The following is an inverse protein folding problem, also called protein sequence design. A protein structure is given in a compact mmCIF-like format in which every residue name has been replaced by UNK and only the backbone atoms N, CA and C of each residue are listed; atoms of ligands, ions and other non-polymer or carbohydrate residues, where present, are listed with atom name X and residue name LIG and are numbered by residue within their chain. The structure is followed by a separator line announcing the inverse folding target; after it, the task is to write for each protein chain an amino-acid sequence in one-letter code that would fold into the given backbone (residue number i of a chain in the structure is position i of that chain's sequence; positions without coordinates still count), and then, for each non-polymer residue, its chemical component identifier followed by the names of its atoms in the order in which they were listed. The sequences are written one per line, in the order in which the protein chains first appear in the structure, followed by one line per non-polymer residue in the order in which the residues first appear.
data_IF_186374303664
#
_entry.id   IF_186374303664
#
_cell.length_a   1.000
_cell.length_b   1.000
_cell.length_c   1.000
_cell.angle_alpha   90.00
_cell.angle_beta   90.00
_cell.angle_gamma   90.00
#
_symmetry.space_group_name_H-M   'P 1'
#
loop_
_entity.id
_entity.type
_entity.pdbx_description
1 polymer ?
#
# COMPACT_ATOMS: atom_id res chain seq x y z
N UNK A 1 5.55 -5.07 -4.91
CA UNK A 1 5.54 -5.38 -3.29
C UNK A 1 4.42 -6.04 -2.40
N UNK A 2 3.34 -5.05 -2.58
CA UNK A 2 2.38 -5.84 -1.13
C UNK A 2 1.92 -6.89 -1.62
N UNK A 3 1.69 -6.78 -3.05
CA UNK A 3 0.85 -8.02 -3.64
C UNK A 3 1.77 -9.53 -3.76
N UNK A 4 2.63 -9.32 -4.25
CA UNK A 4 3.90 -10.05 -4.02
C UNK A 4 4.11 -10.45 -2.62
N UNK A 5 4.13 -9.67 -1.73
CA UNK A 5 4.35 -10.30 -0.23
C UNK A 5 3.23 -11.29 -0.31
N UNK A 6 1.85 -10.96 -0.27
CA UNK A 6 0.71 -12.03 -0.15
C UNK A 6 0.89 -13.54 -0.79
N UNK A 7 1.17 -13.08 -1.93
CA UNK A 7 1.25 -14.56 -2.75
C UNK A 7 2.95 -14.69 -2.29
N UNK A 8 3.53 -14.16 -1.73
CA UNK A 8 4.50 -15.54 -1.39
C UNK A 8 4.12 -15.84 -0.18
N UNK A 9 3.07 -15.02 0.68
CA UNK A 9 2.17 -15.86 1.89
C UNK A 9 1.69 -17.50 1.73
N UNK A 10 1.10 -16.74 0.27
CA UNK A 10 -0.12 -17.93 -0.31
C UNK A 10 0.89 -19.44 -0.79
N UNK A 11 2.31 -18.99 -1.25
CA UNK A 11 3.36 -20.08 -1.93
C UNK A 11 3.55 -20.81 -0.40
N UNK A 12 3.93 -19.50 0.62
CA UNK A 12 4.49 -20.17 1.92
C UNK A 12 3.82 -21.84 2.71
N UNK A 13 2.40 -21.06 2.79
CA UNK A 13 0.92 -21.83 3.38
C UNK A 13 1.31 -23.43 2.31
N UNK A 14 1.61 -23.34 1.01
CA UNK A 14 1.43 -24.48 0.14
C UNK A 14 2.64 -25.32 0.51
N UNK A 15 3.76 -24.99 0.30
CA UNK A 15 4.96 -25.22 0.94
C UNK A 15 5.03 -26.36 1.83
N UNK A 16 4.07 -25.42 3.30
CA UNK A 16 4.46 -25.94 4.42
C UNK A 16 3.33 -27.07 4.42
N UNK A 17 1.96 -27.17 3.51
CA UNK A 17 1.46 -28.27 3.54
C UNK A 17 2.03 -29.41 2.78
N UNK A 18 3.10 -29.16 1.63
CA UNK A 18 3.54 -30.12 1.61
C UNK A 18 4.89 -30.63 1.67
N UNK A 19 5.16 -30.01 3.00
CA UNK A 19 6.50 -30.53 4.20
C UNK A 19 8.09 -29.74 3.03
N UNK A 20 7.66 -28.89 2.36
CA UNK A 20 8.80 -28.41 1.57
C UNK A 20 9.52 -27.28 2.66
N UNK A 21 10.42 -27.80 3.79
CA UNK A 21 11.04 -26.53 5.11
C UNK A 21 11.42 -26.02 4.40
N UNK A 22 12.48 -25.56 3.26
CA UNK A 22 13.35 -24.69 2.83
C UNK A 22 12.61 -23.69 1.84
N UNK A 23 11.28 -24.31 1.04
CA UNK A 23 10.63 -23.29 0.59
C UNK A 23 9.40 -22.44 1.28
N UNK A 24 9.40 -23.29 2.48
CA UNK A 24 8.36 -22.29 3.36
C UNK A 24 8.98 -21.39 4.31
N UNK A 25 10.50 -21.33 4.56
CA UNK A 25 11.14 -20.35 5.15
C UNK A 25 11.57 -19.57 4.56
N UNK A 26 11.97 -19.25 3.24
CA UNK A 26 11.72 -18.64 1.92
C UNK A 26 10.41 -17.82 1.83
N UNK A 27 9.69 -18.60 1.62
CA UNK A 27 8.18 -17.47 1.50
C UNK A 27 7.63 -16.46 2.60
N UNK A 28 7.88 -17.64 3.77
CA UNK A 28 7.59 -16.97 4.66
C UNK A 28 8.75 -15.78 5.16
N UNK A 29 9.79 -15.01 5.09
CA UNK A 29 10.85 -14.21 4.50
C UNK A 29 10.00 -13.44 4.17
N UNK A 30 9.96 -13.67 2.43
CA UNK A 30 9.50 -12.53 1.52
C UNK A 30 8.03 -11.68 1.91
N UNK A 31 7.10 -12.92 2.59
CA UNK A 31 6.16 -12.19 2.91
C UNK A 31 5.97 -11.41 3.86
N UNK A 32 7.06 -11.10 4.36
CA UNK A 32 7.57 -10.51 5.23
C UNK A 32 7.92 -8.38 4.66
N UNK A 33 8.18 -8.43 3.36
CA UNK A 33 8.84 -7.66 2.86
C UNK A 33 7.91 -6.22 2.83
N UNK A 34 6.66 -6.39 2.68
CA UNK A 34 5.85 -5.48 3.03
C UNK A 34 6.31 -4.15 4.45
N UNK A 35 6.99 -4.82 4.84
CA UNK A 35 7.46 -4.07 6.38
C UNK A 35 8.55 -3.01 5.41
N UNK A 36 9.50 -3.06 4.69
CA UNK A 36 10.35 -2.76 4.18
C UNK A 36 10.06 -1.15 3.43
N UNK A 37 8.75 -1.35 3.44
CA UNK A 37 7.77 0.12 2.60
C UNK A 37 7.12 0.86 3.77
N UNK A 38 6.86 0.34 5.16
CA UNK A 38 6.29 1.45 6.18
C UNK A 38 7.42 2.64 6.17
N UNK A 39 7.00 3.46 5.94
CA UNK A 39 7.85 4.74 6.43
C UNK A 39 6.86 5.33 7.63
N UNK A 40 7.80 5.19 9.25
CA UNK A 40 6.79 5.44 10.32
C UNK A 40 6.99 6.78 10.21
N UNK A 41 7.78 8.13 9.68
CA UNK A 41 7.64 9.18 9.52
C UNK A 41 6.42 9.84 9.06
N UNK A 42 5.94 9.15 7.35
CA UNK A 42 4.83 9.40 7.25
C UNK A 42 3.16 8.68 7.43
N UNK A 43 4.08 7.59 7.65
CA UNK A 43 2.91 6.21 8.06
C UNK A 43 1.85 6.15 6.99
N UNK A 44 3.09 5.63 6.01
CA UNK A 44 2.59 5.23 4.52
C UNK A 44 3.54 3.87 4.13
N UNK A 45 2.98 3.30 3.08
CA UNK A 45 3.80 2.46 2.12
C UNK A 45 4.41 3.50 1.47
N UNK A 46 5.56 4.03 1.85
CA UNK A 46 6.74 4.90 0.28
C UNK A 46 7.59 4.37 -0.16
N UNK A 47 7.51 4.62 -1.91
CA UNK A 47 8.27 4.44 -2.21
C UNK A 47 9.39 4.50 -2.13
N UNK A 48 10.30 3.45 -2.33
CA UNK A 48 12.43 3.85 -2.02
C UNK A 48 13.16 3.57 -3.26
N UNK A 49 13.86 4.66 -3.73
CA UNK A 49 14.82 4.32 -4.70
C UNK A 49 15.94 3.28 -4.72
N UNK A 50 16.54 3.16 -5.67
CA UNK A 50 17.52 2.17 -6.14
C UNK A 50 18.20 1.70 -4.76
N UNK A 51 18.50 3.38 -4.61
CA UNK A 51 20.04 3.57 -3.12
C UNK A 51 19.19 3.11 -1.94
N UNK A 52 18.41 2.76 -1.82
CA UNK A 52 17.13 2.28 -0.64
C UNK A 52 17.17 3.00 0.18
N UNK A 53 17.22 4.47 -0.58
CA UNK A 53 16.28 5.71 0.35
C UNK A 53 15.16 6.20 -0.20
N UNK A 54 14.26 7.18 0.90
CA UNK A 54 13.14 6.94 0.30
C UNK A 54 12.75 8.16 -0.59
N UNK A 55 11.47 8.09 -1.39
CA UNK A 55 11.41 8.79 -2.76
C UNK A 55 10.58 10.03 -2.00
N UNK A 56 11.13 11.54 -1.76
CA UNK A 56 10.82 12.92 -1.48
C UNK A 56 9.50 13.20 -1.42
N UNK A 57 9.32 13.51 -0.68
CA UNK A 57 7.55 14.23 -0.54
C UNK A 57 7.53 15.54 -1.32
N UNK A 58 6.18 15.55 -2.22
CA UNK A 58 6.32 16.20 -3.56
C UNK A 58 5.88 17.57 -2.39
N UNK A 59 6.55 18.47 -3.12
CA UNK A 59 6.23 20.16 -2.50
C UNK A 59 5.32 20.78 -3.89
N UNK A 60 5.78 20.43 -5.05
CA UNK A 60 4.95 20.68 -5.89
C UNK A 60 4.20 19.55 -6.89
N UNK A 61 4.22 19.56 -8.44
CA UNK A 61 3.58 18.65 -9.27
C UNK A 61 4.67 17.55 -9.43
N UNK A 62 4.45 15.98 -9.44
CA UNK A 62 5.29 15.61 -9.94
C UNK A 62 6.11 15.42 -11.27
N UNK A 63 6.92 15.49 -11.21
CA UNK A 63 7.15 15.62 -12.50
C UNK A 63 7.77 13.55 -13.07
N UNK A 64 7.73 13.37 -14.21
CA UNK A 64 7.05 11.82 -15.09
C UNK A 64 8.96 11.67 -15.32
N UNK A 65 9.31 10.90 -14.14
CA UNK A 65 10.80 10.31 -14.55
C UNK A 65 10.74 8.69 -15.57
N UNK A 66 11.26 9.03 -16.51
CA UNK A 66 11.55 7.99 -17.54
C UNK A 66 12.73 6.90 -17.13
N UNK A 67 12.56 5.75 -17.33
CA UNK A 67 13.27 4.63 -16.92
C UNK A 67 13.16 3.68 -18.34
N UNK A 68 14.15 3.00 -18.40
CA UNK A 68 14.11 1.65 -19.79
C UNK A 68 13.24 0.64 -19.37
N UNK A 69 12.59 0.74 -18.13
CA UNK A 69 11.33 -0.25 -17.46
C UNK A 69 10.32 0.07 -17.33
N UNK A 70 10.21 1.11 -16.76
CA UNK A 70 8.86 2.04 -16.24
C UNK A 70 8.61 3.20 -15.69
N UNK A 71 8.21 4.25 -16.18
CA UNK A 71 8.49 5.74 -15.94
C UNK A 71 7.73 5.46 -14.31
N UNK A 72 7.61 6.35 -13.14
CA UNK A 72 7.01 6.75 -12.44
C UNK A 72 7.66 8.34 -12.00
N UNK A 73 6.65 8.73 -10.89
CA UNK A 73 6.73 10.05 -10.79
C UNK A 73 7.94 10.41 -9.71
N UNK A 74 8.41 11.62 -9.48
CA UNK A 74 10.03 12.38 -9.23
C UNK A 74 9.44 12.19 -7.67
N UNK A 75 8.28 12.17 -6.87
CA UNK A 75 8.25 12.52 -5.48
C UNK A 75 7.02 11.78 -5.36
N UNK A 76 6.88 11.80 -4.21
CA UNK A 76 5.48 11.12 -3.07
C UNK A 76 4.62 11.73 -2.20
N UNK A 77 3.36 11.71 -2.94
CA UNK A 77 2.10 12.41 -2.54
C UNK A 77 1.28 10.85 -2.06
N UNK A 78 0.65 11.18 -0.54
CA UNK A 78 -0.18 9.84 -0.61
C UNK A 78 -1.04 9.63 -0.97
N UNK A 79 -1.61 11.48 -1.37
CA UNK A 79 -3.09 11.28 -2.23
C UNK A 79 -2.86 11.06 -3.28
N UNK A 80 -2.05 11.41 -4.34
CA UNK A 80 -1.44 11.33 -5.96
C UNK A 80 -1.91 9.41 -5.97
N UNK A 81 -2.65 9.71 -7.31
CA UNK A 81 -3.23 8.07 -7.87
C UNK A 81 -2.47 7.65 -8.60
N UNK A 82 -1.63 6.64 -8.93
CA UNK A 82 -0.78 5.94 -9.43
C UNK A 82 -1.11 5.38 -10.91
N UNK A 83 -1.58 6.18 -11.79
CA UNK A 83 -1.85 6.10 -13.36
C UNK A 83 -0.96 5.44 -14.38
N UNK A 84 -1.35 4.25 -14.99
CA UNK A 84 -0.03 4.20 -16.31
C UNK A 84 -0.03 4.89 -17.45
N UNK A 85 1.15 5.12 -17.36
CA UNK A 85 2.12 4.20 -17.38
C UNK A 85 3.59 4.59 -16.40
N UNK A 86 2.75 5.94 -15.30
CA UNK A 86 3.50 6.50 -14.46
C UNK A 86 3.34 6.06 -13.00
N UNK A 87 3.66 5.16 -12.06
CA UNK A 87 2.84 4.81 -11.19
C UNK A 87 4.17 4.22 -9.98
N UNK A 88 3.64 4.78 -9.02
CA UNK A 88 4.04 3.85 -7.50
C UNK A 88 3.08 2.57 -7.30
N UNK A 89 1.86 3.26 -7.48
CA UNK A 89 0.76 2.52 -6.76
C UNK A 89 -0.39 1.91 -8.05
N UNK A 90 -0.75 0.69 -8.26
CA UNK A 90 -1.56 0.59 -9.48
C UNK A 90 -2.88 0.85 -9.59
N UNK A 91 -3.61 2.12 -10.10
CA UNK A 91 -5.29 2.69 -10.29
C UNK A 91 -5.59 3.37 -8.76
N UNK A 92 -4.59 3.36 -7.71
CA UNK A 92 -4.96 3.53 -6.32
C UNK A 92 -3.58 4.80 -5.90
N UNK A 93 -4.14 5.45 -4.53
CA UNK A 93 -3.14 6.02 -3.87
C UNK A 93 -2.57 5.50 -2.90
N UNK A 94 -1.52 6.12 -2.12
CA UNK A 94 -1.11 5.62 -0.36
C UNK A 94 -2.13 4.73 0.29
N UNK A 95 -3.20 5.71 0.20
CA UNK A 95 -3.99 5.80 1.51
C UNK A 95 -5.25 4.16 1.40
N UNK A 96 -5.43 3.99 -0.05
CA UNK A 96 -5.74 2.91 -0.22
C UNK A 96 -5.17 1.50 -0.05
N UNK A 97 -3.79 1.58 -0.47
CA UNK A 97 -3.01 0.87 -0.46
C UNK A 97 -2.43 0.09 0.52
N UNK A 98 -2.47 1.46 1.67
CA UNK A 98 -1.84 1.32 3.29
C UNK A 98 -2.48 -0.27 3.84
N UNK A 99 -3.35 -0.76 3.10
CA UNK A 99 -4.22 -1.59 4.21
C UNK A 99 -3.66 -2.78 3.51
N UNK A 100 -3.38 -2.99 2.08
CA UNK A 100 -2.72 -4.59 1.67
C UNK A 100 -1.66 -5.14 2.14
N UNK A 101 -2.30 -5.54 3.47
CA UNK A 101 -1.48 -6.47 4.46
C UNK A 101 -2.19 -7.70 4.73
N UNK A 102 -3.09 -8.18 3.86
CA UNK A 102 -4.27 -9.03 4.66
C UNK A 102 -3.89 -10.59 4.98
N UNK A 103 -2.26 -11.25 4.56
CA UNK A 103 -2.14 -12.38 5.42
C UNK A 103 -1.41 -11.76 6.63
N UNK A 104 -1.02 -10.87 6.95
CA UNK A 104 -0.29 -10.41 7.92
C UNK A 104 -1.50 -8.69 8.76
N UNK A 105 -2.31 -8.67 9.27
CA UNK A 105 -3.21 -7.54 9.77
C UNK A 105 -2.39 -7.29 11.59
N UNK A 106 -1.96 -8.36 11.95
CA UNK A 106 -2.00 -8.21 13.12
C UNK A 106 -0.08 -7.25 12.87
N UNK A 107 0.43 -7.42 12.28
CA UNK A 107 2.00 -7.07 11.76
C UNK A 107 1.30 -5.84 11.39
N UNK A 108 0.95 -5.36 10.53
CA UNK A 108 0.25 -4.00 10.35
C UNK A 108 -0.24 -2.89 11.22
N UNK A 109 -1.03 -3.70 12.24
CA UNK A 109 -1.47 -3.05 13.98
C UNK A 109 -0.36 -2.58 14.46
N UNK A 110 0.53 -3.45 14.96
CA UNK A 110 1.94 -3.45 15.35
C UNK A 110 3.14 -1.99 14.64
N UNK A 111 2.91 -2.40 13.17
CA UNK A 111 3.97 -0.80 12.83
C UNK A 111 2.79 -0.07 12.66
N UNK A 112 1.92 0.28 13.14
CA UNK A 112 1.02 1.46 13.25
C UNK A 112 1.32 1.89 14.61
N UNK A 113 2.17 1.41 15.60
CA UNK A 113 2.39 1.63 16.94
C UNK A 113 1.08 1.09 17.78
N UNK A 114 0.15 -0.09 17.04
CA UNK A 114 -0.92 -0.84 17.94
C UNK A 114 -2.04 -0.25 17.57
N UNK A 115 -3.59 -1.07 17.82
CA UNK A 115 -4.99 -1.11 17.39
C UNK A 115 -5.42 0.47 17.49
N UNK A 116 -5.13 1.38 18.52
CA UNK A 116 -5.52 2.44 18.87
C UNK A 116 -5.34 3.38 17.28
N UNK A 117 -3.82 3.87 17.52
CA UNK A 117 -3.27 4.55 15.94
C UNK A 117 -4.00 3.77 14.37
N UNK A 118 -3.79 2.94 14.33
CA UNK A 118 -4.54 1.46 13.49
C UNK A 118 -6.21 2.02 13.20
N UNK A 119 -7.16 1.74 14.17
CA UNK A 119 -8.29 2.40 14.19
C UNK A 119 -9.07 3.96 13.55
N UNK A 120 -7.39 4.62 14.36
CA UNK A 120 -7.47 6.19 14.28
C UNK A 120 -7.62 6.34 12.29
N UNK A 121 -6.43 6.07 12.07
CA UNK A 121 -6.69 6.13 10.67
C UNK A 121 -7.23 5.06 9.80
N UNK A 122 -7.90 4.18 10.28
CA UNK A 122 -9.14 3.92 9.18
C UNK A 122 -10.22 4.68 9.10
N UNK A 123 -10.58 5.70 10.70
CA UNK A 123 -11.32 6.41 10.81
C UNK A 123 -10.87 7.89 9.60
N UNK A 124 -10.04 8.27 9.39
CA UNK A 124 -9.40 8.91 9.06
C UNK A 124 -9.62 8.80 7.79
N UNK A 125 -9.43 7.75 6.79
CA UNK A 125 -9.78 6.90 5.87
C UNK A 125 -10.95 6.99 5.32
N UNK A 126 -11.97 6.79 6.06
CA UNK A 126 -13.79 6.93 5.87
C UNK A 126 -14.38 8.72 6.09
N UNK A 127 -13.46 9.29 6.93
CA UNK A 127 -13.83 10.42 7.41
C UNK A 127 -13.17 11.91 6.83
N UNK A 128 -12.27 11.97 6.17
CA UNK A 128 -11.70 12.72 5.50
C UNK A 128 -11.82 13.39 4.11
N UNK A 129 -11.85 14.58 4.02
CA UNK A 129 -12.48 14.90 2.25
C UNK A 129 -11.83 14.31 1.13
N UNK A 130 -12.60 13.73 0.62
CA UNK A 130 -12.57 12.74 -0.72
C UNK A 130 -11.49 13.26 -1.47
N UNK A 131 -10.47 13.89 -1.09
CA UNK A 131 -9.41 15.10 -1.97
C UNK A 131 -8.51 13.86 -2.46
N UNK A 132 -8.17 14.39 -4.53
CA UNK A 132 -6.90 13.82 -4.37
C UNK A 132 -6.38 14.83 -4.96
N UNK A 133 -5.14 14.31 -5.03
CA UNK A 133 -3.65 15.40 -5.44
C UNK A 133 -3.74 15.66 -7.14
N UNK A 134 -3.58 16.38 -8.06
CA UNK A 134 -3.67 16.26 -9.17
C UNK A 134 -4.53 16.80 -10.11
N UNK A 135 -4.53 17.11 -11.45
CA UNK A 135 -5.13 17.79 -11.82
C UNK A 135 -6.44 16.91 -12.86
N UNK A 136 -6.23 15.42 -12.61
CA UNK A 136 -7.11 14.51 -13.39
C UNK A 136 -8.26 13.73 -12.08
N UNK A 137 -8.98 13.77 -11.84
CA UNK A 137 -9.79 12.77 -11.36
C UNK A 137 -9.78 11.33 -12.04
N UNK A 138 -8.99 10.54 -11.49
CA UNK A 138 -9.23 9.25 -11.94
C UNK A 138 -10.90 8.50 -11.83
N UNK A 139 -11.45 7.80 -13.15
CA UNK A 139 -13.00 7.69 -13.13
C UNK A 139 -13.65 7.25 -12.30
N UNK A 140 -12.51 5.77 -12.19
CA UNK A 140 -12.69 4.62 -11.07
C UNK A 140 -13.05 5.13 -10.12
N UNK A 141 -12.08 6.21 -9.16
CA UNK A 141 -11.91 6.47 -7.96
C UNK A 141 -13.29 7.64 -7.63
N UNK A 142 -14.32 7.65 -8.60
CA UNK A 142 -15.14 8.77 -8.52
C UNK A 142 -16.61 9.11 -7.23
N UNK A 143 -16.66 7.56 -6.59
CA UNK A 143 -17.59 7.13 -5.60
C UNK A 143 -16.85 6.86 -4.14
N UNK A 144 -16.40 7.90 -3.62
CA UNK A 144 -15.83 7.84 -2.80
C UNK A 144 -16.25 8.05 -1.18
N UNK A 145 -16.27 7.51 -0.10
CA UNK A 145 -16.59 7.50 1.08
C UNK A 145 -15.14 7.99 2.53
N UNK A 146 -14.70 9.72 2.02
CA UNK A 146 -13.00 9.92 2.29
C UNK A 146 -12.52 9.21 1.28
N UNK A 147 -10.98 8.52 1.55
CA UNK A 147 -9.93 8.03 0.86
C UNK A 147 -10.66 6.23 0.73
N UNK A 148 -11.70 6.07 0.92
CA UNK A 148 -12.19 4.78 0.85
C UNK A 148 -13.01 4.71 -1.12
N UNK A 149 -12.80 3.63 -1.52
CA UNK A 149 -13.58 3.76 -2.62
C UNK A 149 -13.79 2.15 -2.59
N UNK A 150 -15.83 2.19 -3.17
CA UNK A 150 -16.22 0.59 -3.23
C UNK A 150 -15.87 0.28 -4.64
N UNK A 151 -16.06 1.05 -5.57
CA UNK A 151 -15.95 0.69 -6.80
C UNK A 151 -14.53 0.21 -7.39
N UNK A 152 -13.35 0.07 -6.93
CA UNK A 152 -11.98 -0.43 -6.52
C UNK A 152 -11.71 -1.52 -5.96
N UNK A 153 -10.98 -2.67 -5.91
CA UNK A 153 -10.64 -3.63 -5.32
C UNK A 153 -9.42 -3.43 -4.33
N UNK A 154 -8.81 -2.79 -4.62
CA UNK A 154 -7.67 -2.38 -2.95
C UNK A 154 -8.59 -2.07 -1.98
N UNK A 155 -9.88 -1.49 -2.12
CA UNK A 155 -10.77 -1.02 -0.92
C UNK A 155 -12.07 -2.20 -0.40
N UNK A 156 -11.53 -3.02 -1.20
CA UNK A 156 -12.82 -4.09 -0.52
C UNK A 156 -13.07 -4.76 0.51
N UNK A 157 -11.41 -4.91 0.83
CA UNK A 157 -11.53 -5.56 2.65
C UNK A 157 -11.11 -4.53 3.60
N UNK A 158 -11.48 -3.44 3.11
CA UNK A 158 -10.78 -2.09 4.47
C UNK A 158 -11.81 -1.68 5.66
N UNK A 159 -13.18 -1.96 5.13
CA UNK A 159 -14.21 -1.83 6.35
C UNK A 159 -14.18 -2.98 7.35
N UNK A 160 -13.73 -4.08 7.15
CA UNK A 160 -13.68 -5.41 7.87
C UNK A 160 -12.44 -5.29 8.77
N UNK A 161 -11.45 -4.71 8.44
CA UNK A 161 -10.49 -4.09 9.62
C UNK A 161 -10.38 -4.14 10.93
N UNK A 162 -11.94 -3.45 11.26
CA UNK A 162 -11.96 -2.83 12.53
C UNK A 162 -12.32 -3.94 13.12
N UNK A 163 -12.25 -4.64 13.03
CA UNK A 163 -12.84 -6.40 13.17
C UNK A 163 -11.63 -6.93 14.03
N UNK A 164 -10.77 -6.35 13.83
CA UNK A 164 -9.11 -6.71 13.87
C UNK A 164 -8.52 -6.59 15.04
N UNK A 165 -8.31 -7.06 16.35
CA UNK A 165 -8.04 -6.93 17.85
C UNK A 165 -7.06 -5.67 18.14
#
# INVERSE_FOLDING_TARGET
TLEDAYDDWCLAEIAMALGKEDDFRLFSQRARYYENMYDKQTGFMRPRKFDGSWLEMCTEYPEIIRTDIHPYYSCFDPLWVGVSPNRHFTESNAWQYLWHVSHDVQGLIDMMGGRRNFVSKLDTLFSMTPYESGSHQYAPLRSKIGQYVHGNEPCHHVAYLYNYP
#
